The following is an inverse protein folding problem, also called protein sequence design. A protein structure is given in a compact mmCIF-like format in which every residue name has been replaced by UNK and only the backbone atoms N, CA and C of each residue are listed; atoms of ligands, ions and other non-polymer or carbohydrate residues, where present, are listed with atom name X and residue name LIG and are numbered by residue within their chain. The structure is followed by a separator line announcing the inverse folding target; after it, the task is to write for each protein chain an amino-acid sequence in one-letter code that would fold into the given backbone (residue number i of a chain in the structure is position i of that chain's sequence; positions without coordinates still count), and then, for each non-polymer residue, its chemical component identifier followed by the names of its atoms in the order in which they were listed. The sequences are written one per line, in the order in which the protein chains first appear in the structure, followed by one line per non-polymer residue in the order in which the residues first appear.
data_IF_771774792203
#
_entry.id   IF_771774792203
#
_cell.length_a   1.000
_cell.length_b   1.000
_cell.length_c   1.000
_cell.angle_alpha   90.00
_cell.angle_beta   90.00
_cell.angle_gamma   90.00
#
_symmetry.space_group_name_H-M   'P 1'
#
loop_
_entity.id
_entity.type
_entity.pdbx_description
1 polymer ?
#
# COMPACT_ATOMS: atom_id res chain seq x y z
N UNK A 1 -12.84 -25.17 -11.29
CA UNK A 1 -12.01 -24.41 -11.92
C UNK A 1 -12.67 -22.95 -11.83
N UNK A 2 -11.95 -21.66 -10.99
CA UNK A 2 -12.41 -20.94 -11.00
C UNK A 2 -11.61 -19.98 -11.92
N UNK A 3 -12.31 -19.30 -13.24
CA UNK A 3 -11.77 -19.06 -13.84
C UNK A 3 -11.59 -17.26 -13.30
N UNK A 4 -10.65 -17.11 -12.62
CA UNK A 4 -10.71 -15.51 -12.48
C UNK A 4 -10.29 -14.86 -13.53
N UNK A 5 -10.31 -13.64 -13.92
CA UNK A 5 -10.13 -13.25 -15.57
C UNK A 5 -8.82 -12.67 -15.61
N UNK A 6 -7.77 -12.74 -15.44
CA UNK A 6 -6.54 -12.15 -15.36
C UNK A 6 -6.73 -10.67 -16.50
N UNK A 7 -7.89 -9.93 -15.32
CA UNK A 7 -8.47 -8.28 -15.80
C UNK A 7 -6.96 -7.48 -15.93
N UNK A 8 -6.58 -7.17 -17.37
CA UNK A 8 -5.19 -6.62 -17.94
C UNK A 8 -6.05 -5.02 -17.46
N UNK A 9 -7.17 -4.68 -16.78
CA UNK A 9 -7.78 -3.41 -16.23
C UNK A 9 -7.07 -3.24 -15.20
N UNK A 10 -6.81 -1.67 -14.91
CA UNK A 10 -6.64 -1.15 -13.83
C UNK A 10 -7.48 -1.17 -12.54
N UNK A 11 -7.38 -1.35 -11.75
CA UNK A 11 -8.31 -0.99 -10.70
C UNK A 11 -7.98 0.29 -9.80
N UNK A 12 -8.95 1.26 -9.60
CA UNK A 12 -8.93 2.47 -8.80
C UNK A 12 -7.59 2.51 -8.28
N UNK A 13 -6.42 3.78 -7.83
CA UNK A 13 -5.80 4.11 -7.43
C UNK A 13 -5.87 3.64 -5.63
N UNK A 14 -4.86 2.44 -4.96
CA UNK A 14 -5.57 2.56 -3.71
C UNK A 14 -4.67 3.54 -2.75
N UNK A 15 -4.29 4.48 -3.25
CA UNK A 15 -4.49 6.03 -2.45
C UNK A 15 -5.43 7.33 -2.57
N UNK A 16 -5.71 7.67 -4.04
CA UNK A 16 -6.25 8.54 -4.08
C UNK A 16 -7.49 8.08 -4.44
N UNK A 17 -8.35 6.98 -5.01
CA UNK A 17 -9.40 6.72 -5.34
C UNK A 17 -9.58 6.76 -6.97
N UNK A 18 -8.20 7.44 -7.72
CA UNK A 18 -9.02 7.96 -8.40
C UNK A 18 -8.72 6.82 -9.98
N UNK A 19 -9.79 7.15 -11.07
CA UNK A 19 -9.19 5.97 -12.19
C UNK A 19 -8.38 6.40 -13.17
N UNK A 20 -7.17 7.26 -12.63
CA UNK A 20 -6.13 7.97 -13.63
C UNK A 20 -4.77 7.02 -13.67
N UNK A 21 -4.59 6.14 -13.63
CA UNK A 21 -3.45 5.57 -13.71
C UNK A 21 -3.35 4.64 -15.10
N UNK A 22 -1.70 4.48 -15.28
CA UNK A 22 -1.42 3.62 -16.45
C UNK A 22 0.18 2.96 -15.88
N UNK A 23 0.18 2.36 -17.05
CA UNK A 23 1.27 1.75 -17.39
C UNK A 23 2.83 2.21 -17.93
N UNK A 24 3.73 2.55 -17.37
CA UNK A 24 4.83 3.01 -17.91
C UNK A 24 6.17 1.76 -18.28
N UNK A 25 6.88 1.75 -19.08
CA UNK A 25 7.76 0.65 -19.06
C UNK A 25 8.85 0.99 -18.66
N UNK A 26 10.06 0.88 -18.04
CA UNK A 26 11.32 1.36 -17.15
C UNK A 26 12.22 0.94 -17.88
N UNK A 27 12.45 -0.24 -18.22
CA UNK A 27 13.33 -1.01 -18.69
C UNK A 27 13.15 -1.65 -19.93
N UNK A 28 14.07 -2.49 -20.58
CA UNK A 28 14.15 -3.64 -21.44
C UNK A 28 13.37 -5.26 -20.99
N UNK A 29 13.09 -4.94 -19.73
CA UNK A 29 12.63 -6.40 -18.91
C UNK A 29 11.68 -5.72 -17.91
N UNK A 30 11.23 -4.62 -17.54
CA UNK A 30 10.47 -3.86 -16.58
C UNK A 30 9.34 -2.85 -16.79
N UNK A 31 8.18 -2.92 -16.43
CA UNK A 31 7.14 -1.93 -16.40
C UNK A 31 6.52 -1.21 -14.87
N UNK A 32 5.70 0.09 -14.83
CA UNK A 32 5.30 0.15 -13.28
C UNK A 32 4.32 0.76 -13.63
N UNK A 33 2.90 0.96 -12.45
CA UNK A 33 1.37 1.75 -13.00
C UNK A 33 2.22 2.38 -11.99
N UNK A 34 1.84 3.56 -12.95
CA UNK A 34 1.82 5.72 -11.87
C UNK A 34 0.21 5.90 -12.14
N UNK A 35 -0.21 6.40 -10.99
CA UNK A 35 -1.54 7.43 -10.94
C UNK A 35 -0.54 8.85 -11.08
N UNK A 36 -1.61 9.47 -12.16
CA UNK A 36 -2.03 10.99 -12.53
C UNK A 36 -3.09 11.48 -11.78
N UNK A 37 -3.78 11.07 -11.21
CA UNK A 37 -5.23 11.24 -10.87
C UNK A 37 -5.13 12.43 -9.67
N UNK A 38 -5.76 13.32 -10.29
CA UNK A 38 -6.07 14.87 -9.59
C UNK A 38 -6.37 13.94 -7.71
N UNK A 39 -5.28 15.62 -6.96
CA UNK A 39 -5.36 15.29 -5.70
C UNK A 39 -5.39 16.83 -4.86
N UNK A 40 -6.47 17.54 -5.85
CA UNK A 40 -6.89 18.63 -5.45
C UNK A 40 -6.72 19.65 -6.75
N UNK A 41 -6.54 21.22 -6.70
CA UNK A 41 -6.41 22.01 -7.78
C UNK A 41 -5.44 21.69 -8.54
N UNK A 42 -3.96 21.82 -7.80
CA UNK A 42 -2.84 21.72 -8.59
C UNK A 42 -1.62 20.55 -8.00
N UNK A 43 -2.34 19.42 -8.04
CA UNK A 43 -1.78 18.33 -7.77
C UNK A 43 -2.09 17.56 -8.21
N UNK A 44 -1.23 15.97 -8.28
CA UNK A 44 -1.93 14.53 -8.48
C UNK A 44 -1.17 13.77 -7.98
N UNK A 45 -1.84 12.71 -7.79
CA UNK A 45 -1.56 11.57 -6.40
C UNK A 45 0.05 10.63 -6.79
N UNK A 46 0.38 10.76 -8.32
CA UNK A 46 2.08 10.63 -9.09
C UNK A 46 2.42 9.35 -8.15
N UNK A 47 1.51 8.31 -6.70
CA UNK A 47 1.69 6.89 -6.42
C UNK A 47 1.88 6.26 -7.48
N UNK A 48 3.27 5.61 -6.86
CA UNK A 48 4.15 4.24 -7.88
C UNK A 48 3.51 3.07 -7.32
N UNK A 49 3.35 2.33 -8.21
CA UNK A 49 3.03 0.31 -7.91
C UNK A 49 4.56 0.08 -7.74
N UNK A 50 4.55 -1.09 -7.68
CA UNK A 50 5.37 -2.13 -7.41
C UNK A 50 5.94 -2.51 -9.41
N UNK A 51 7.10 -2.68 -9.13
CA UNK A 51 7.90 -2.85 -10.69
C UNK A 51 7.45 -4.65 -11.00
N UNK A 52 6.88 -4.43 -11.73
CA UNK A 52 6.38 -6.01 -12.77
C UNK A 52 8.26 -6.39 -13.67
N UNK A 53 8.60 -6.93 -13.30
CA UNK A 53 9.60 -7.88 -14.09
C UNK A 53 8.79 -8.83 -15.28
N UNK A 54 9.63 -9.11 -16.45
CA UNK A 54 8.80 -9.61 -17.78
C UNK A 54 8.81 -11.42 -17.40
N UNK A 55 7.69 -11.64 -17.22
CA UNK A 55 7.65 -13.15 -16.73
C UNK A 55 7.66 -14.16 -18.07
N UNK A 56 7.35 -13.62 -19.43
CA UNK A 56 7.29 -14.59 -20.67
C UNK A 56 8.24 -13.83 -21.69
N UNK A 57 9.26 -14.44 -22.39
CA UNK A 57 10.14 -13.82 -23.77
C UNK A 57 8.96 -12.87 -24.36
N UNK A 58 7.77 -13.31 -24.88
CA UNK A 58 6.70 -12.79 -25.80
C UNK A 58 6.23 -11.78 -25.50
N UNK A 59 6.13 -10.68 -24.58
CA UNK A 59 5.46 -9.70 -23.71
C UNK A 59 5.48 -8.34 -24.79
N UNK A 60 4.06 -8.00 -25.38
CA UNK A 60 4.04 -6.78 -25.89
C UNK A 60 4.74 -5.74 -25.23
N UNK A 61 4.53 -5.39 -23.99
CA UNK A 61 5.25 -4.51 -23.21
C UNK A 61 6.30 -5.34 -21.77
N UNK A 62 7.19 -5.49 -21.82
CA UNK A 62 7.99 -6.63 -20.73
C UNK A 62 7.53 -5.65 -19.49
N UNK A 63 6.83 -6.59 -18.60
CA UNK A 63 6.25 -6.95 -17.19
C UNK A 63 5.15 -5.98 -16.79
N UNK A 64 4.55 -5.73 -17.83
CA UNK A 64 3.16 -5.13 -17.83
C UNK A 64 2.20 -6.03 -16.96
N UNK A 65 1.71 -6.87 -17.19
CA UNK A 65 1.05 -8.09 -17.01
C UNK A 65 1.58 -8.08 -15.25
N UNK A 66 2.66 -8.07 -14.95
CA UNK A 66 2.91 -8.10 -13.65
C UNK A 66 2.50 -6.95 -12.68
N UNK A 67 3.19 -5.76 -13.60
CA UNK A 67 2.95 -4.60 -12.73
C UNK A 67 1.44 -4.54 -12.90
N UNK A 68 0.53 -4.45 -13.55
CA UNK A 68 -0.59 -4.30 -13.27
C UNK A 68 -1.29 -5.55 -12.25
N UNK A 69 -1.08 -6.83 -12.40
CA UNK A 69 -0.96 -7.72 -11.37
C UNK A 69 -0.71 -7.09 -9.88
N UNK A 70 0.27 -6.79 -9.67
CA UNK A 70 0.92 -6.10 -8.77
C UNK A 70 -0.27 -4.73 -7.64
N UNK A 71 -0.18 -4.19 -8.49
CA UNK A 71 -0.85 -2.81 -8.44
C UNK A 71 -2.39 -3.29 -8.02
N UNK A 72 -3.25 -3.96 -8.84
CA UNK A 72 -5.00 -3.91 -8.25
C UNK A 72 -4.96 -5.18 -7.41
N UNK A 73 -3.69 -5.79 -6.84
CA UNK A 73 -3.67 -6.87 -5.41
C UNK A 73 -3.52 -5.79 -4.39
N UNK A 74 -2.63 -4.39 -4.49
CA UNK A 74 -2.77 -3.36 -3.47
C UNK A 74 -3.96 -2.80 -3.43
N UNK A 75 -4.56 -2.64 -4.74
CA UNK A 75 -6.04 -1.87 -4.76
C UNK A 75 -6.88 -2.52 -4.00
N UNK A 76 -6.96 -3.78 -4.15
CA UNK A 76 -8.01 -5.02 -3.51
C UNK A 76 -8.03 -4.74 -2.07
N UNK A 77 -6.81 -4.65 -1.70
CA UNK A 77 -6.59 -4.22 0.22
C UNK A 77 -6.48 -3.12 0.59
N UNK A 78 -6.24 -2.19 -0.26
CA UNK A 78 -6.48 -0.34 0.30
C UNK A 78 -7.91 -0.22 0.57
N UNK A 79 -9.16 -1.13 0.07
CA UNK A 79 -10.72 -1.07 0.51
C UNK A 79 -10.57 -1.78 2.05
N UNK A 80 -9.88 -2.43 2.59
CA UNK A 80 -9.70 -3.04 4.24
C UNK A 80 -9.38 -1.62 5.07
N UNK A 81 -10.04 -1.16 5.71
CA UNK A 81 -9.94 0.21 6.91
C UNK A 81 -9.06 -1.19 7.55
N UNK A 82 -8.16 -0.53 7.72
CA UNK A 82 -7.17 -0.84 9.31
C UNK A 82 -7.48 -0.65 10.15
N UNK A 83 -8.64 -1.15 11.32
CA UNK A 83 -8.83 -0.48 12.53
C UNK A 83 -7.81 -0.62 13.40
N UNK A 84 -6.81 0.13 13.16
CA UNK A 84 -5.76 0.43 14.41
C UNK A 84 -6.56 0.46 15.95
N UNK A 85 -5.70 -0.21 16.71
CA UNK A 85 -6.47 -0.73 18.11
C UNK A 85 -6.37 0.94 18.83
N UNK A 86 -7.22 1.14 19.25
CA UNK A 86 -7.40 2.67 20.05
C UNK A 86 -5.84 3.08 21.05
N UNK A 87 -5.37 3.68 20.63
CA UNK A 87 -3.95 3.78 21.10
C UNK A 87 -4.46 5.11 22.50
N UNK A 88 -4.61 3.91 23.09
CA UNK A 88 -5.01 4.55 25.04
C UNK A 88 -3.55 5.13 25.10
N UNK A 89 -3.36 6.47 25.60
CA UNK A 89 -2.12 6.96 26.91
C UNK A 89 -2.25 6.16 28.06
N UNK A 90 -1.17 5.37 28.17
CA UNK A 90 -0.95 4.34 29.00
C UNK A 90 -0.78 5.48 30.56
N UNK A 91 0.47 6.05 30.10
CA UNK A 91 0.85 7.63 31.36
C UNK A 91 1.13 8.28 30.83
N UNK A 92 1.09 9.58 31.52
CA UNK A 92 1.98 11.14 30.94
C UNK A 92 2.94 11.33 31.94
N UNK A 93 4.24 11.95 31.37
CA UNK A 93 6.16 11.50 31.84
C UNK A 93 5.33 12.97 33.06
N UNK A 94 4.15 13.72 32.60
CA UNK A 94 4.01 14.94 33.01
C UNK A 94 3.13 15.20 34.62
N UNK A 95 2.21 13.77 34.83
CA UNK A 95 1.97 13.35 35.87
C UNK A 95 2.51 12.28 36.72
N UNK A 96 2.89 11.16 36.31
CA UNK A 96 3.92 10.04 36.94
C UNK A 96 5.33 10.16 37.60
N UNK A 97 5.50 10.26 36.32
CA UNK A 97 7.63 10.73 36.18
C UNK A 97 8.11 8.84 35.50
N UNK A 98 8.94 9.21 35.48
CA UNK A 98 9.67 8.11 33.85
C UNK A 98 9.31 6.62 34.53
N UNK A 99 9.90 6.88 35.44
CA UNK A 99 9.81 4.85 36.28
C UNK A 99 8.38 4.27 36.54
N UNK A 100 7.33 5.70 37.11
CA UNK A 100 6.33 4.53 37.46
C UNK A 100 5.44 4.31 35.87
N UNK A 101 5.36 4.94 35.03
CA UNK A 101 5.32 5.05 33.66
C UNK A 101 5.66 3.72 33.02
N UNK A 102 6.76 3.28 33.40
CA UNK A 102 7.17 2.01 32.73
C UNK A 102 6.72 0.66 33.74
N UNK A 103 6.69 1.15 34.89
CA UNK A 103 6.03 0.06 36.18
C UNK A 103 4.74 -0.35 35.61
N UNK A 104 3.90 0.75 34.97
CA UNK A 104 2.40 0.18 34.62
C UNK A 104 2.79 -0.06 33.65
N UNK A 105 3.37 -0.17 32.39
CA UNK A 105 3.61 -0.63 31.01
C UNK A 105 3.89 -2.63 31.37
N UNK A 106 5.13 -2.35 32.44
CA UNK A 106 5.39 -3.65 32.76
C UNK A 106 4.12 -4.73 33.33
N UNK A 107 3.30 -4.21 34.60
CA UNK A 107 1.95 -5.00 34.48
C UNK A 107 0.96 -5.09 33.76
N UNK A 108 1.13 -4.33 32.60
CA UNK A 108 0.01 -4.76 31.51
C UNK A 108 0.86 -5.72 30.81
N UNK A 109 1.88 -5.71 30.32
CA UNK A 109 2.66 -7.19 29.55
C UNK A 109 2.64 -8.34 30.15
N UNK A 110 2.74 -8.30 31.90
CA UNK A 110 3.13 -9.43 32.89
C UNK A 110 4.19 -10.04 33.05
N UNK A 111 5.38 -8.41 32.51
CA UNK A 111 6.90 -8.86 32.95
C UNK A 111 6.70 -7.76 34.26
N UNK A 112 7.58 -8.82 34.90
CA UNK A 112 8.38 -7.94 36.13
C UNK A 112 9.59 -7.26 36.31
N UNK A 113 9.18 -6.17 36.22
CA UNK A 113 10.94 -5.63 35.64
C UNK A 113 11.82 -5.83 37.06
#
# INVERSE_FOLDING_TARGET
MSNTPNSTELLPCPFCGQQDAFVEQLDSDASVVICQGRVGEHAACLSRGPVGLREHEVEDQPGRNAAVREWNNRAQHATAKVVLPERRLICSYEDAGFNDCIDEVAQLNGIKL
#
